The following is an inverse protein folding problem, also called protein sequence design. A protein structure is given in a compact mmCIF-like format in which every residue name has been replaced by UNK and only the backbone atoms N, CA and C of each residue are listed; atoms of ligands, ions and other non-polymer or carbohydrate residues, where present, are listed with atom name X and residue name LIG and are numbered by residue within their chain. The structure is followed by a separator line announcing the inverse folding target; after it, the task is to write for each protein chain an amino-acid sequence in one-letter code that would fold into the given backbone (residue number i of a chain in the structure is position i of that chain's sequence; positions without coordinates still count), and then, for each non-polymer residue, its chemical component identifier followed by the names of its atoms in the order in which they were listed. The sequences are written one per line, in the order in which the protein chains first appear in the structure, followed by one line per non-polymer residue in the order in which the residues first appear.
data_IF_567042045565
#
_entry.id   IF_567042045565
#
_cell.length_a   1.000
_cell.length_b   1.000
_cell.length_c   1.000
_cell.angle_alpha   90.00
_cell.angle_beta   90.00
_cell.angle_gamma   90.00
#
_symmetry.space_group_name_H-M   'P 1'
#
loop_
_entity.id
_entity.type
_entity.pdbx_description
1 polymer ?
#
# COMPACT_ATOMS: atom_id res chain seq x y z
N UNK A 1 37.17 -9.75 16.96
CA UNK A 1 37.47 -9.42 16.39
C UNK A 1 36.07 -9.87 16.76
N UNK A 2 36.10 -9.65 15.71
CA UNK A 2 35.21 -9.86 15.95
C UNK A 2 34.39 -9.35 15.44
N UNK A 3 33.99 -9.41 15.62
CA UNK A 3 33.29 -9.24 14.73
C UNK A 3 32.87 -9.21 15.18
N UNK A 4 32.27 -8.99 14.94
CA UNK A 4 31.83 -9.20 14.92
C UNK A 4 30.86 -9.23 15.29
N UNK A 5 30.90 -8.76 15.27
CA UNK A 5 30.13 -8.92 15.02
C UNK A 5 28.98 -8.58 15.22
N UNK A 6 29.27 -8.65 14.81
CA UNK A 6 28.01 -8.54 14.78
C UNK A 6 27.44 -8.08 14.40
N UNK A 7 27.34 -8.10 15.09
CA UNK A 7 26.62 -8.02 15.11
C UNK A 7 25.41 -8.08 14.59
N UNK A 8 25.86 -7.89 14.81
CA UNK A 8 24.87 -7.57 14.69
C UNK A 8 24.20 -7.42 14.47
N UNK A 9 24.37 -7.69 14.32
CA UNK A 9 23.33 -7.07 14.29
C UNK A 9 23.10 -6.99 14.54
N UNK A 10 23.33 -6.79 14.65
CA UNK A 10 22.44 -7.01 14.32
C UNK A 10 21.40 -7.62 14.97
N UNK A 11 21.60 -7.45 15.45
CA UNK A 11 21.07 -7.55 15.12
C UNK A 11 19.87 -7.85 15.89
N UNK A 12 19.75 -7.36 15.70
CA UNK A 12 18.76 -7.17 16.36
C UNK A 12 17.72 -6.92 16.25
N UNK A 13 17.69 -5.98 16.13
CA UNK A 13 16.54 -5.30 16.58
C UNK A 13 15.65 -5.75 15.38
N UNK A 14 15.54 -6.15 15.74
CA UNK A 14 15.05 -6.29 15.53
C UNK A 14 14.39 -7.36 15.20
N UNK A 15 14.22 -7.83 16.23
CA UNK A 15 13.52 -9.09 16.52
C UNK A 15 11.44 -9.31 16.46
N UNK A 16 11.41 -7.54 17.03
CA UNK A 16 10.11 -7.36 16.84
C UNK A 16 9.68 -7.03 15.23
N UNK A 17 10.21 -6.48 14.40
CA UNK A 17 10.34 -5.97 13.20
C UNK A 17 10.24 -7.64 12.17
N UNK A 18 11.04 -8.54 12.19
CA UNK A 18 11.12 -9.81 12.58
C UNK A 18 9.53 -10.84 12.31
N UNK A 19 9.14 -10.25 13.39
CA UNK A 19 7.68 -10.71 13.74
C UNK A 19 6.87 -10.16 12.77
N UNK A 20 6.37 -9.17 12.27
CA UNK A 20 5.59 -8.97 11.07
C UNK A 20 6.36 -9.32 9.86
N UNK A 21 5.37 -9.98 8.94
CA UNK A 21 5.76 -10.15 7.32
C UNK A 21 4.24 -9.17 7.04
N UNK A 22 4.70 -8.84 5.65
CA UNK A 22 3.93 -8.22 5.07
C UNK A 22 3.68 -8.86 3.79
N UNK A 23 2.02 -8.28 3.08
CA UNK A 23 1.78 -8.85 2.01
C UNK A 23 1.82 -7.63 1.08
N UNK A 24 2.11 -7.98 -0.41
CA UNK A 24 2.47 -7.35 -1.19
C UNK A 24 0.96 -7.30 -2.12
N UNK A 25 0.37 -6.28 -2.60
CA UNK A 25 -0.90 -6.45 -3.79
C UNK A 25 -0.35 -5.27 -4.72
N UNK A 26 0.01 -5.86 -5.47
CA UNK A 26 0.11 -4.91 -6.58
C UNK A 26 -0.52 -5.29 -7.81
N UNK A 27 -0.57 -4.50 -9.07
CA UNK A 27 -1.21 -4.21 -10.49
C UNK A 27 -1.97 -3.29 -10.77
N UNK A 28 -2.48 -2.96 -11.66
CA UNK A 28 -3.20 -1.98 -12.18
C UNK A 28 -4.12 -2.24 -12.32
N UNK A 29 -5.13 -1.21 -11.96
CA UNK A 29 -6.53 -0.47 -11.58
C UNK A 29 -6.65 0.83 -12.16
N UNK A 30 -8.03 1.32 -11.65
CA UNK A 30 -8.77 2.55 -11.95
C UNK A 30 -9.32 3.34 -10.86
N UNK A 31 -8.83 4.51 -11.33
CA UNK A 31 -9.37 5.39 -10.34
C UNK A 31 -10.55 6.24 -10.61
N UNK A 32 -11.69 5.80 -9.36
CA UNK A 32 -12.59 7.17 -10.43
C UNK A 32 -12.70 8.10 -9.49
N UNK A 33 -12.66 9.80 -9.78
CA UNK A 33 -12.49 11.12 -9.51
C UNK A 33 -14.12 10.96 -8.80
N UNK A 34 -13.75 12.30 -7.79
CA UNK A 34 -15.29 12.60 -7.23
C UNK A 34 -16.38 13.39 -8.64
N UNK A 35 -15.62 13.49 -9.61
CA UNK A 35 -16.66 13.99 -10.89
C UNK A 35 -16.75 12.56 -11.82
N UNK A 36 -16.67 11.52 -11.15
CA UNK A 36 -16.61 10.10 -12.15
C UNK A 36 -15.50 9.94 -13.07
N UNK A 37 -14.73 10.84 -13.14
CA UNK A 37 -13.73 10.20 -14.06
C UNK A 37 -12.80 8.96 -13.51
N UNK A 38 -12.64 8.35 -14.83
CA UNK A 38 -11.82 6.95 -14.61
C UNK A 38 -10.66 7.31 -15.11
N UNK A 39 -9.86 7.10 -14.49
CA UNK A 39 -8.16 7.20 -14.70
C UNK A 39 -7.69 5.82 -14.39
N UNK A 40 -6.84 5.09 -15.48
CA UNK A 40 -5.62 3.70 -15.44
C UNK A 40 -4.85 4.47 -14.50
N UNK A 41 -4.54 3.36 -13.59
CA UNK A 41 -3.24 3.87 -12.62
C UNK A 41 -2.57 2.59 -12.16
N UNK A 42 -1.20 2.43 -11.69
CA UNK A 42 -0.69 1.68 -11.46
C UNK A 42 -0.41 1.53 -9.46
N UNK A 43 -0.45 0.16 -9.07
CA UNK A 43 -0.28 0.52 -7.76
C UNK A 43 0.39 -0.35 -7.48
N UNK A 44 1.00 -0.26 -6.04
CA UNK A 44 1.65 -1.44 -4.62
C UNK A 44 1.07 -1.09 -4.04
N UNK A 45 0.61 -1.87 -3.19
CA UNK A 45 0.03 -1.85 -1.47
C UNK A 45 0.67 -2.63 -1.15
N UNK A 46 1.37 -2.67 0.52
CA UNK A 46 1.73 -3.46 1.67
C UNK A 46 0.82 -3.37 2.90
N UNK A 47 0.22 -4.44 3.47
CA UNK A 47 -0.37 -4.49 4.72
C UNK A 47 0.27 -6.13 5.53
N UNK A 48 0.32 -5.53 6.75
CA UNK A 48 0.43 -6.96 7.87
C UNK A 48 0.28 -8.43 7.64
N UNK A 49 0.86 -8.99 7.57
CA UNK A 49 0.39 -10.77 7.98
C UNK A 49 0.11 -10.74 8.97
N UNK A 50 -1.20 -11.09 9.46
CA UNK A 50 -1.24 -12.07 10.96
C UNK A 50 -0.41 -12.96 11.47
N UNK A 51 -0.13 -13.92 10.09
CA UNK A 51 0.76 -14.81 11.14
C UNK A 51 1.81 -15.34 9.46
N UNK A 52 3.17 -14.79 9.99
CA UNK A 52 3.89 -14.34 8.95
C UNK A 52 4.36 -16.08 8.17
N UNK A 53 3.78 -17.27 8.81
CA UNK A 53 4.38 -18.52 9.02
C UNK A 53 3.14 -19.36 7.63
N UNK A 54 1.97 -18.35 8.22
CA UNK A 54 0.52 -18.61 7.57
C UNK A 54 -0.31 -18.72 5.85
N UNK A 55 -0.88 -19.11 5.64
CA UNK A 55 -1.13 -18.21 4.22
C UNK A 55 -1.48 -16.98 4.19
N UNK A 56 -1.54 -16.46 3.06
CA UNK A 56 -2.23 -15.28 2.59
C UNK A 56 -3.23 -14.47 3.07
N UNK A 57 -3.26 -13.53 3.46
CA UNK A 57 -4.51 -13.55 4.72
C UNK A 57 -5.16 -12.44 3.18
N UNK A 58 -6.69 -12.23 3.46
CA UNK A 58 -7.38 -11.38 2.48
C UNK A 58 -7.39 -9.43 3.15
N UNK A 59 -6.68 -9.07 1.98
CA UNK A 59 -6.51 -7.82 2.62
C UNK A 59 -7.40 -6.87 2.99
N UNK A 60 -8.53 -7.38 2.66
CA UNK A 60 -10.24 -6.80 3.37
C UNK A 60 -10.52 -6.97 4.69
N UNK A 61 -9.62 -7.73 5.32
CA UNK A 61 -9.65 -8.28 6.73
C UNK A 61 -8.51 -7.66 7.98
N UNK A 62 -7.71 -6.43 7.23
CA UNK A 62 -6.66 -5.57 7.40
C UNK A 62 -7.69 -4.42 8.00
N UNK A 63 -6.85 -3.49 9.08
CA UNK A 63 -7.60 -2.28 9.39
C UNK A 63 -6.66 -1.14 7.87
N UNK A 64 -7.91 -0.56 7.32
CA UNK A 64 -7.16 0.47 5.93
C UNK A 64 -5.92 1.06 6.47
N UNK A 65 -6.32 1.26 8.10
CA UNK A 65 -4.69 2.52 8.57
C UNK A 65 -3.51 1.85 8.34
N UNK A 66 -3.74 0.16 8.46
CA UNK A 66 -2.60 -0.48 8.32
C UNK A 66 -2.04 -1.18 6.93
N UNK A 67 -2.47 -0.12 5.75
CA UNK A 67 -2.23 -0.39 4.42
C UNK A 67 -1.25 0.85 4.03
N UNK A 68 0.36 0.30 3.40
CA UNK A 68 0.78 1.89 2.70
C UNK A 68 1.24 1.46 1.39
N UNK A 69 1.34 2.47 0.88
CA UNK A 69 1.87 1.96 -0.95
C UNK A 69 2.14 3.21 -1.42
N UNK A 70 1.91 3.28 -2.85
CA UNK A 70 1.90 3.85 -3.71
C UNK A 70 1.09 3.56 -5.22
N UNK A 71 0.15 4.72 -5.44
CA UNK A 71 -0.60 4.99 -6.57
C UNK A 71 -0.26 5.75 -7.78
N UNK A 72 -0.46 5.83 -8.76
CA UNK A 72 0.65 6.48 -9.81
C UNK A 72 -0.33 6.33 -11.11
N UNK A 73 0.13 7.34 -11.84
CA UNK A 73 -1.19 7.07 -13.22
C UNK A 73 0.73 6.90 -14.44
N UNK A 74 0.83 6.20 -15.03
CA UNK A 74 2.00 6.01 -15.95
C UNK A 74 1.71 6.72 -17.25
N UNK A 75 0.46 7.26 -17.48
CA UNK A 75 0.04 7.97 -18.59
C UNK A 75 0.07 9.78 -18.32
N UNK A 76 0.13 9.88 -16.97
CA UNK A 76 0.13 11.57 -16.54
C UNK A 76 1.02 11.50 -15.26
N UNK A 77 2.21 12.28 -15.56
CA UNK A 77 2.98 12.37 -14.59
C UNK A 77 2.24 13.38 -13.41
N UNK A 78 1.23 14.41 -13.71
CA UNK A 78 0.86 15.16 -12.94
C UNK A 78 -0.55 14.86 -11.76
N UNK A 79 -0.88 13.38 -12.37
CA UNK A 79 -2.05 13.06 -11.53
C UNK A 79 -1.62 13.63 -10.20
N UNK A 80 -0.82 12.81 -9.37
CA UNK A 80 -0.52 12.94 -7.97
C UNK A 80 -0.95 13.85 -7.44
N UNK A 81 -0.19 14.92 -8.07
CA UNK A 81 0.38 16.88 -7.83
C UNK A 81 -1.53 17.36 -8.08
N UNK A 82 -2.16 16.54 -9.18
CA UNK A 82 -3.63 17.28 -9.09
C UNK A 82 -4.38 16.51 -8.11
N UNK A 83 -4.48 15.44 -7.57
CA UNK A 83 -5.25 15.09 -6.43
C UNK A 83 -4.68 14.39 -5.53
N UNK A 84 -3.94 15.06 -4.94
CA UNK A 84 -3.18 15.07 -4.16
C UNK A 84 -3.80 15.88 -2.41
N UNK A 85 -4.55 15.04 -1.79
CA UNK A 85 -5.34 15.79 -0.10
C UNK A 85 -6.81 15.26 -0.71
N UNK A 86 -7.13 15.07 -2.12
CA UNK A 86 -8.39 14.54 -2.06
C UNK A 86 -8.45 13.09 -2.24
N UNK A 87 -9.57 12.58 -1.77
CA UNK A 87 -10.21 11.63 -1.68
C UNK A 87 -10.88 10.37 -2.84
N UNK A 88 -10.16 9.60 -3.16
CA UNK A 88 -10.17 8.94 -4.58
C UNK A 88 -10.52 7.72 -4.07
N UNK A 89 -11.43 6.84 -5.14
CA UNK A 89 -11.41 5.52 -5.13
C UNK A 89 -10.95 4.36 -6.31
N UNK A 90 -9.90 3.38 -5.66
CA UNK A 90 -9.58 2.74 -6.22
C UNK A 90 -9.99 1.70 -6.38
N UNK A 91 -10.50 1.08 -7.92
CA UNK A 91 -10.82 -0.23 -8.04
C UNK A 91 -9.71 -1.09 -9.02
N UNK A 92 -9.62 -2.29 -7.60
CA UNK A 92 -8.29 -2.99 -8.11
C UNK A 92 -8.77 -4.15 -8.88
N UNK A 93 -7.39 -5.21 -9.80
CA UNK A 93 -7.71 -5.67 -10.52
C UNK A 93 -8.16 -6.68 -10.67
N UNK A 94 -8.50 -7.10 -8.89
CA UNK A 94 -9.66 -8.27 -9.15
C UNK A 94 -11.11 -7.99 -8.47
N UNK A 95 -11.37 -6.49 -8.79
CA UNK A 95 -12.27 -5.92 -8.78
C UNK A 95 -13.06 -5.47 -7.72
N UNK A 96 -12.24 -5.48 -6.34
CA UNK A 96 -12.65 -5.14 -4.87
C UNK A 96 -12.45 -3.34 -5.30
N UNK A 97 -12.79 -2.55 -4.02
CA UNK A 97 -12.47 -1.20 -4.51
C UNK A 97 -11.65 -0.77 -3.32
N UNK A 98 -11.01 0.24 -2.69
CA UNK A 98 -10.77 0.88 -1.49
C UNK A 98 -11.17 2.41 -1.54
N UNK A 99 -11.13 3.26 -0.93
CA UNK A 99 -10.96 4.92 -0.60
C UNK A 99 -9.21 4.89 -0.24
N UNK A 100 -8.98 6.01 -0.78
CA UNK A 100 -7.34 6.67 -0.41
C UNK A 100 -7.45 7.80 -0.71
N UNK A 101 -6.28 8.53 -0.22
CA UNK A 101 -6.01 9.63 -0.72
C UNK A 101 -4.33 9.48 -0.35
N UNK A 102 -3.93 10.83 -1.13
CA UNK A 102 -1.98 10.87 -1.42
C UNK A 102 -1.58 11.89 -0.85
N UNK A 103 -0.70 10.93 0.55
CA UNK A 103 -0.05 11.95 1.18
C UNK A 103 0.93 12.50 1.12
N UNK A 104 2.13 12.27 -0.27
CA UNK A 104 3.01 12.92 -0.49
C UNK A 104 3.10 12.93 -1.94
N UNK A 105 4.49 13.70 -2.25
CA UNK A 105 4.50 13.44 -3.98
C UNK A 105 5.21 12.60 -4.38
N UNK A 106 5.28 11.40 -3.81
CA UNK A 106 6.10 10.24 -4.71
C UNK A 106 4.95 9.12 -4.69
N UNK A 107 3.32 9.71 -4.76
CA UNK A 107 2.52 8.79 -5.38
C UNK A 107 2.21 8.02 -3.51
N UNK A 108 2.87 8.47 -2.82
CA UNK A 108 2.07 7.27 -1.44
C UNK A 108 1.10 7.77 -0.68
N UNK A 109 0.13 6.67 -0.54
CA UNK A 109 -1.21 6.69 -0.14
C UNK A 109 -1.42 6.35 1.20
N UNK A 110 -3.09 7.00 1.61
CA UNK A 110 -3.27 6.58 3.30
C UNK A 110 -5.17 6.05 2.47
N UNK A 111 -4.78 4.37 2.98
CA UNK A 111 -5.71 4.10 2.46
C UNK A 111 -6.74 4.15 3.97
N UNK A 112 -8.72 4.64 3.36
CA UNK A 112 -9.13 5.07 4.22
C UNK A 112 -10.38 4.08 4.88
N UNK A 113 -10.69 3.54 3.47
CA UNK A 113 -12.02 2.16 3.91
C UNK A 113 -11.75 1.48 2.75
N UNK A 114 -12.36 0.46 3.21
CA UNK A 114 -12.45 -1.18 2.46
C UNK A 114 -13.68 -0.53 1.64
N UNK A 115 -14.57 -0.65 0.20
CA UNK A 115 -15.39 -1.07 -0.03
C UNK A 115 -16.16 -2.23 -0.57
N UNK A 116 -15.25 -3.14 -0.82
CA UNK A 116 -15.50 -4.20 -1.12
C UNK A 116 -15.85 -4.44 -2.63
#
# INVERSE_FOLDING_TARGET
MKMLLKPELTGTTTAANKARAFQRLDGSGVVTTGRGRDIPVEYHLSFPKNDPNGPDQDPSKSAPKEFSGQVWCPFDGSFVSVYSGKTLTLRLADGRRLRFFHQDRDGGIAVTEWLG
#
